data_IF_312473659954
#
_entry.id   IF_312473659954
#
_cell.length_a   1.000
_cell.length_b   1.000
_cell.length_c   1.000
_cell.angle_alpha   90.00
_cell.angle_beta   90.00
_cell.angle_gamma   90.00
#
_symmetry.space_group_name_H-M   'P 1'
#
loop_
_entity.id
_entity.type
_entity.pdbx_description
1 polymer ?
#
# COMPACT_ATOMS: atom_id res chain seq x y z
N UNK A 1 4.11 10.19 -25.30
CA UNK A 1 2.59 10.38 -24.34
C UNK A 1 2.49 11.61 -23.97
N UNK A 2 1.38 12.22 -24.74
CA UNK A 2 0.36 13.63 -24.81
C UNK A 2 -0.53 13.21 -23.48
N UNK A 3 -0.51 14.29 -22.96
CA UNK A 3 -1.82 13.94 -21.60
C UNK A 3 -3.12 14.46 -22.47
N UNK A 4 -4.21 14.21 -21.59
CA UNK A 4 -5.80 14.13 -22.39
C UNK A 4 -5.92 15.89 -22.55
N UNK A 5 -5.90 16.54 -23.38
CA UNK A 5 -6.84 17.84 -23.70
C UNK A 5 -7.94 18.07 -23.66
N UNK A 6 -8.74 19.10 -23.21
CA UNK A 6 -9.76 19.79 -22.86
C UNK A 6 -9.61 20.68 -24.50
N UNK A 7 -10.16 20.36 -25.35
CA UNK A 7 -10.14 21.01 -26.49
C UNK A 7 -10.42 22.72 -26.08
N UNK A 8 -10.17 24.06 -26.42
CA UNK A 8 -10.33 25.13 -26.28
C UNK A 8 -9.95 25.75 -27.76
N UNK A 9 -11.21 26.13 -28.30
CA UNK A 9 -11.29 26.71 -29.64
C UNK A 9 -10.57 26.31 -30.75
N UNK A 10 -10.98 25.43 -30.68
CA UNK A 10 -11.12 24.48 -32.36
C UNK A 10 -9.77 24.84 -33.62
N UNK A 11 -9.68 25.87 -33.69
CA UNK A 11 -8.69 26.13 -34.70
C UNK A 11 -7.48 26.23 -33.99
N UNK A 12 -7.51 26.64 -33.21
CA UNK A 12 -5.92 27.06 -32.36
C UNK A 12 -4.26 25.55 -32.21
N UNK A 13 -5.73 24.57 -31.70
CA UNK A 13 -4.66 23.08 -30.82
C UNK A 13 -3.93 22.62 -32.14
N UNK A 14 -4.32 22.10 -33.44
CA UNK A 14 -3.91 21.90 -34.63
C UNK A 14 -2.87 22.43 -35.13
N UNK A 15 -2.59 23.76 -35.16
CA UNK A 15 -1.76 24.80 -35.83
C UNK A 15 -0.50 25.00 -34.45
N UNK A 16 -0.87 25.06 -32.97
CA UNK A 16 -0.65 24.89 -32.00
C UNK A 16 0.90 23.80 -31.96
N UNK A 17 -0.08 22.75 -32.50
CA UNK A 17 0.93 21.55 -32.09
C UNK A 17 1.99 21.11 -33.45
N UNK A 18 1.44 21.43 -34.59
CA UNK A 18 2.73 21.43 -35.95
C UNK A 18 3.30 22.65 -35.68
N UNK A 19 3.26 24.11 -34.90
CA UNK A 19 4.00 25.03 -34.74
C UNK A 19 5.19 24.77 -33.63
N UNK A 20 4.88 23.95 -32.40
CA UNK A 20 5.59 23.72 -31.45
C UNK A 20 6.26 22.22 -31.69
N UNK A 21 6.02 21.18 -32.46
CA UNK A 21 6.19 19.88 -33.01
C UNK A 21 7.87 20.78 -33.99
N UNK A 22 6.96 21.78 -34.76
CA UNK A 22 8.26 22.05 -35.51
C UNK A 22 9.06 22.86 -35.18
N UNK A 23 9.53 23.17 -34.06
CA UNK A 23 10.78 23.09 -33.04
C UNK A 23 11.70 22.05 -32.19
N UNK A 24 10.65 20.91 -32.37
CA UNK A 24 11.65 19.72 -31.73
C UNK A 24 11.22 18.23 -32.84
N UNK A 25 10.40 18.14 -33.28
CA UNK A 25 11.03 17.37 -34.17
C UNK A 25 10.30 17.09 -35.73
N UNK A 26 10.73 16.62 -36.88
CA UNK A 26 10.43 16.39 -37.93
C UNK A 26 9.51 15.70 -38.46
N UNK A 27 8.05 16.74 -38.12
CA UNK A 27 6.31 16.12 -38.03
C UNK A 27 6.07 14.84 -39.19
N UNK A 28 5.75 13.98 -38.19
CA UNK A 28 5.34 12.53 -39.03
C UNK A 28 3.82 13.36 -38.76
N UNK A 29 2.88 13.35 -40.27
CA UNK A 29 1.43 13.94 -40.38
C UNK A 29 0.56 13.17 -40.21
N UNK A 30 0.59 11.62 -39.56
CA UNK A 30 -0.20 10.94 -38.95
C UNK A 30 -0.53 11.08 -37.84
N UNK A 31 0.30 11.26 -36.94
CA UNK A 31 0.08 11.42 -35.67
C UNK A 31 -0.59 13.00 -35.39
N UNK A 32 -0.79 14.15 -36.25
CA UNK A 32 -0.78 15.32 -36.23
C UNK A 32 -2.74 15.35 -36.68
N UNK A 33 -2.83 14.25 -37.44
CA UNK A 33 -4.25 14.28 -38.03
C UNK A 33 -5.07 13.68 -36.66
N UNK A 34 -4.62 12.81 -36.17
CA UNK A 34 -5.33 11.98 -34.92
C UNK A 34 -5.77 13.18 -33.57
N UNK A 35 -4.85 14.11 -33.51
CA UNK A 35 -4.65 15.36 -32.61
C UNK A 35 -6.14 16.75 -33.27
N UNK A 36 -6.45 16.54 -34.16
CA UNK A 36 -7.55 17.19 -34.49
C UNK A 36 -8.60 17.19 -33.35
N UNK A 37 -9.59 18.06 -33.54
CA UNK A 37 -11.21 18.46 -32.87
C UNK A 37 -11.81 16.90 -33.13
N UNK A 38 -12.66 17.02 -31.95
CA UNK A 38 -13.80 15.58 -32.36
C UNK A 38 -13.09 14.09 -32.71
N UNK A 39 -11.86 14.12 -32.25
CA UNK A 39 -11.62 12.76 -32.30
C UNK A 39 -11.81 12.37 -32.05
N UNK A 40 -13.06 11.18 -32.08
CA UNK A 40 -13.71 9.85 -31.55
C UNK A 40 -12.34 9.26 -30.43
N UNK A 41 -11.44 8.93 -31.78
CA UNK A 41 -10.18 8.44 -31.09
C UNK A 41 -9.61 8.80 -29.56
N UNK A 42 -9.34 10.25 -29.64
CA UNK A 42 -9.03 11.09 -28.31
C UNK A 42 -10.22 10.87 -27.19
N UNK A 43 -11.41 11.31 -27.78
CA UNK A 43 -12.53 10.78 -26.44
C UNK A 43 -12.76 9.35 -26.14
N UNK A 44 -12.69 8.38 -27.04
CA UNK A 44 -12.86 7.02 -26.39
C UNK A 44 -11.18 6.86 -25.51
N UNK A 45 -10.20 7.61 -25.74
CA UNK A 45 -9.21 7.20 -24.87
C UNK A 45 -9.25 8.23 -23.33
N UNK A 46 -10.00 8.68 -23.60
CA UNK A 46 -10.55 9.53 -22.37
C UNK A 46 -11.51 9.19 -21.57
N UNK A 47 -12.73 8.29 -22.56
CA UNK A 47 -13.35 7.90 -21.91
C UNK A 47 -12.91 6.37 -21.39
N UNK A 48 -11.70 5.80 -21.34
CA UNK A 48 -10.68 4.81 -21.28
C UNK A 48 -10.32 4.99 -20.28
N UNK A 49 -9.81 6.15 -19.92
CA UNK A 49 -8.78 6.96 -18.90
C UNK A 49 -9.44 7.04 -17.18
N UNK A 50 -11.01 7.43 -17.98
CA UNK A 50 -11.88 7.21 -16.41
C UNK A 50 -11.59 6.58 -15.22
N UNK A 51 -12.36 5.42 -15.74
CA UNK A 51 -12.65 4.41 -15.01
C UNK A 51 -11.49 3.74 -14.29
N UNK A 52 -10.18 4.16 -14.56
CA UNK A 52 -8.74 3.15 -14.04
C UNK A 52 -8.33 4.41 -13.25
N UNK A 53 -8.68 5.76 -13.60
CA UNK A 53 -8.11 6.85 -13.01
C UNK A 53 -8.08 7.03 -11.63
N UNK A 54 -8.72 6.57 -11.10
CA UNK A 54 -8.93 6.26 -9.29
C UNK A 54 -7.86 5.47 -8.86
N UNK A 55 -6.97 4.50 -9.86
CA UNK A 55 -6.10 3.82 -9.90
C UNK A 55 -4.90 4.74 -9.57
N UNK A 56 -5.11 5.70 -9.60
CA UNK A 56 -3.16 6.36 -9.80
C UNK A 56 -3.74 7.62 -9.47
N UNK A 57 -2.96 8.28 -8.21
CA UNK A 57 -2.58 9.82 -7.93
C UNK A 57 -1.62 10.35 -8.97
N UNK A 58 -2.49 11.29 -9.76
CA UNK A 58 -2.05 11.77 -11.07
C UNK A 58 -1.82 13.27 -10.74
N UNK A 59 -0.91 13.67 -11.16
CA UNK A 59 -0.21 15.17 -11.34
C UNK A 59 -0.19 16.12 -12.50
N UNK A 60 -0.78 17.31 -12.93
CA UNK A 60 -1.13 17.94 -13.88
C UNK A 60 -0.08 18.80 -14.44
N UNK A 61 1.15 19.24 -14.63
CA UNK A 61 1.64 20.14 -14.80
C UNK A 61 1.29 21.05 -15.72
N UNK A 62 1.19 22.46 -15.72
CA UNK A 62 0.80 23.15 -16.80
C UNK A 62 1.83 24.57 -16.49
N UNK A 63 2.11 25.15 -18.21
CA UNK A 63 3.33 26.41 -18.21
C UNK A 63 2.47 27.31 -17.82
N UNK A 64 2.68 28.43 -17.10
CA UNK A 64 2.93 30.03 -16.60
C UNK A 64 3.13 31.05 -18.17
N UNK A 65 4.57 30.66 -18.43
CA UNK A 65 4.68 31.31 -19.67
C UNK A 65 4.84 31.03 -20.70
N UNK A 66 4.50 32.35 -22.08
CA UNK A 66 4.60 31.87 -23.21
C UNK A 66 6.13 31.05 -23.83
N UNK A 67 6.10 30.33 -24.67
CA UNK A 67 6.64 29.41 -25.17
C UNK A 67 7.08 30.47 -26.81
N UNK A 68 7.81 30.82 -26.85
CA UNK A 68 8.58 31.51 -28.63
C UNK A 68 8.36 29.99 -29.20
N UNK A 69 7.37 30.83 -30.22
CA UNK A 69 7.20 29.87 -31.58
C UNK A 69 8.02 30.61 -32.72
N UNK A 70 8.10 29.45 -33.47
CA UNK A 70 9.10 29.69 -35.09
C UNK A 70 8.42 30.91 -35.70
N UNK A 71 7.30 31.39 -35.83
CA UNK A 71 6.58 32.12 -36.40
C UNK A 71 6.67 33.51 -35.50
N UNK A 72 7.43 33.68 -34.98
CA UNK A 72 7.64 35.18 -33.95
C UNK A 72 6.65 35.36 -33.17
N UNK A 73 5.50 34.39 -32.83
CA UNK A 73 4.72 34.75 -31.63
C UNK A 73 5.05 33.76 -30.53
N UNK A 74 4.51 34.54 -29.44
CA UNK A 74 4.74 33.46 -28.54
C UNK A 74 3.36 33.01 -27.64
N UNK A 75 3.12 32.15 -26.82
CA UNK A 75 1.86 31.47 -26.81
C UNK A 75 2.06 30.33 -25.35
N UNK A 76 1.16 30.25 -24.87
CA UNK A 76 0.97 28.98 -23.74
C UNK A 76 -0.07 27.89 -24.05
N UNK A 77 1.31 27.09 -24.39
CA UNK A 77 1.33 25.77 -25.09
C UNK A 77 0.15 24.49 -24.66
N UNK A 78 0.65 24.41 -22.81
CA UNK A 78 -0.63 23.92 -22.42
C UNK A 78 -1.23 24.85 -21.41
N UNK A 79 -2.75 25.62 -22.06
CA UNK A 79 -2.63 26.23 -20.18
C UNK A 79 -3.66 25.60 -19.13
N UNK A 80 -3.72 25.30 -17.82
CA UNK A 80 -4.88 25.04 -16.74
C UNK A 80 -5.84 24.37 -17.10
N UNK A 81 -6.56 24.81 -18.04
CA UNK A 81 -8.26 24.43 -18.08
C UNK A 81 -7.87 22.90 -19.34
N UNK A 82 -6.76 22.76 -19.80
CA UNK A 82 -6.82 22.04 -21.13
C UNK A 82 -5.71 20.78 -20.18
N UNK A 83 -4.88 21.12 -19.20
CA UNK A 83 -4.44 20.01 -18.44
C UNK A 83 -4.50 19.24 -17.29
N UNK A 84 -6.28 19.39 -17.22
CA UNK A 84 -6.85 18.91 -16.25
C UNK A 84 -7.89 17.71 -16.84
N UNK A 85 -7.72 16.96 -16.67
CA UNK A 85 -8.80 15.71 -16.73
C UNK A 85 -10.28 15.81 -15.85
N UNK A 86 -11.56 16.13 -17.02
CA UNK A 86 -12.42 16.39 -16.05
C UNK A 86 -12.90 15.36 -15.47
N UNK A 87 -13.50 15.09 -14.48
CA UNK A 87 -13.76 13.38 -13.56
C UNK A 87 -12.58 12.54 -13.14
N UNK A 88 -11.30 12.65 -13.37
CA UNK A 88 -10.59 12.04 -12.69
C UNK A 88 -10.66 12.39 -11.12
N UNK A 89 -10.83 11.35 -10.13
CA UNK A 89 -11.02 11.38 -8.64
C UNK A 89 -9.50 12.23 -8.39
N UNK A 90 -8.29 11.62 -8.65
CA UNK A 90 -7.17 11.71 -7.83
C UNK A 90 -6.11 13.06 -8.63
N UNK A 91 -6.84 13.69 -9.88
CA UNK A 91 -6.00 14.39 -10.52
C UNK A 91 -5.74 15.94 -9.51
N UNK A 92 -4.84 16.19 -9.69
CA UNK A 92 -4.03 17.95 -9.34
C UNK A 92 -3.53 18.47 -10.33
N UNK A 93 -3.66 19.49 -10.59
CA UNK A 93 -3.08 20.11 -11.32
C UNK A 93 -1.89 21.08 -10.43
N UNK A 94 -0.59 21.31 -11.58
CA UNK A 94 0.05 21.95 -11.00
C UNK A 94 1.12 22.89 -11.58
N UNK A 95 0.89 24.40 -11.58
CA UNK A 95 1.58 25.45 -11.63
C UNK A 95 3.29 25.19 -12.16
N UNK A 96 3.69 25.30 -13.19
CA UNK A 96 5.18 25.68 -13.61
C UNK A 96 5.45 26.72 -13.84
N UNK A 97 6.56 27.52 -13.32
CA UNK A 97 6.84 29.27 -13.64
C UNK A 97 7.89 28.85 -14.64
N UNK A 98 7.62 28.54 -15.50
CA UNK A 98 8.58 28.07 -16.88
C UNK A 98 7.31 28.43 -18.08
N UNK A 99 8.51 28.50 -19.28
CA UNK A 99 7.49 28.05 -21.05
C UNK A 99 7.40 26.99 -20.56
N UNK A 100 7.34 25.71 -21.88
CA UNK A 100 6.84 24.64 -22.28
C UNK A 100 8.35 23.73 -22.66
N UNK A 101 9.24 24.32 -23.27
CA UNK A 101 10.15 23.97 -23.34
C UNK A 101 11.21 23.81 -22.44
N UNK A 102 11.20 24.79 -21.32
CA UNK A 102 12.01 24.65 -19.96
C UNK A 102 11.38 24.31 -18.89
N UNK A 103 10.15 24.19 -18.78
CA UNK A 103 8.96 23.53 -17.65
C UNK A 103 9.64 21.90 -17.01
N UNK A 104 10.46 21.04 -17.26
CA UNK A 104 11.23 20.00 -17.42
C UNK A 104 12.14 20.02 -17.43
N UNK A 105 13.17 21.26 -16.96
CA UNK A 105 15.02 21.34 -17.29
C UNK A 105 14.88 22.67 -16.35
N UNK A 106 15.36 21.95 -15.18
CA UNK A 106 15.84 22.69 -13.78
C UNK A 106 17.08 22.95 -13.87
N UNK A 107 18.06 24.11 -13.79
CA UNK A 107 19.09 23.81 -13.35
C UNK A 107 19.45 23.77 -12.20
N UNK A 108 19.07 23.54 -11.33
CA UNK A 108 19.67 23.03 -9.89
C UNK A 108 18.38 23.01 -9.27
N UNK A 109 18.93 22.31 -7.58
CA UNK A 109 17.71 22.34 -6.34
C UNK A 109 17.03 23.38 -5.51
N UNK A 110 18.24 24.39 -6.22
CA UNK A 110 16.99 25.66 -5.81
C UNK A 110 16.08 26.12 -6.35
N UNK A 111 15.58 25.70 -7.96
CA UNK A 111 14.65 26.42 -8.54
C UNK A 111 13.27 26.15 -8.17
N UNK A 112 12.63 26.89 -8.37
CA UNK A 112 11.25 27.04 -8.09
C UNK A 112 10.47 25.72 -8.31
N UNK A 113 10.59 25.57 -10.07
CA UNK A 113 9.83 24.02 -10.45
C UNK A 113 10.16 23.07 -9.99
N UNK A 114 11.68 22.93 -9.55
CA UNK A 114 12.27 21.92 -9.27
C UNK A 114 11.91 21.43 -7.64
N UNK A 115 11.48 22.37 -7.07
CA UNK A 115 11.03 22.16 -5.74
C UNK A 115 9.52 21.75 -5.87
N UNK A 116 8.92 22.50 -6.62
CA UNK A 116 7.69 22.21 -6.98
C UNK A 116 7.35 20.80 -6.87
N UNK A 117 7.75 20.38 -8.15
CA UNK A 117 7.53 18.78 -8.53
C UNK A 117 8.39 17.62 -7.78
N UNK A 118 9.69 17.87 -7.48
CA UNK A 118 10.28 16.92 -6.37
C UNK A 118 9.24 17.10 -4.84
N UNK A 119 8.57 17.93 -4.36
CA UNK A 119 7.57 18.43 -3.50
C UNK A 119 6.90 17.20 -3.41
N UNK A 120 5.88 17.50 -4.55
CA UNK A 120 4.65 16.21 -4.71
C UNK A 120 5.23 15.09 -5.36
N UNK A 121 6.52 14.56 -5.53
CA UNK A 121 6.92 13.06 -5.91
C UNK A 121 7.49 12.76 -4.20
N UNK A 122 7.91 13.39 -3.55
CA UNK A 122 8.38 12.72 -2.14
C UNK A 122 7.13 12.80 -1.33
N UNK A 123 5.89 13.59 -1.81
CA UNK A 123 4.87 13.14 -0.92
C UNK A 123 3.99 12.10 -1.77
N UNK A 124 4.28 12.46 -3.28
CA UNK A 124 3.27 10.50 -3.59
C UNK A 124 4.73 9.44 -3.41
N UNK A 125 5.80 9.63 -2.65
CA UNK A 125 6.39 8.09 -2.60
C UNK A 125 6.08 7.81 -0.86
N UNK A 126 5.73 9.10 -0.22
CA UNK A 126 5.54 8.57 0.81
C UNK A 126 4.51 8.16 1.21
N UNK A 127 3.54 8.18 0.32
CA UNK A 127 1.91 7.50 0.23
C UNK A 127 1.83 6.66 0.12
N UNK A 128 2.72 6.26 -1.21
CA UNK A 128 3.03 5.20 -1.79
C UNK A 128 2.84 3.53 -1.04
N UNK A 129 3.46 3.39 -0.14
CA UNK A 129 3.68 2.04 0.63
C UNK A 129 2.25 1.16 0.96
N UNK A 130 1.59 1.90 1.53
CA UNK A 130 0.15 0.91 1.50
C UNK A 130 -0.57 0.71 0.36
N UNK A 131 -0.53 1.79 -0.77
CA UNK A 131 -1.22 1.86 -2.04
C UNK A 131 -0.96 0.66 -2.97
N UNK A 132 0.42 0.79 -3.25
CA UNK A 132 1.08 -0.27 -4.16
C UNK A 132 1.45 -0.80 -3.40
N UNK A 133 1.79 -1.52 -2.32
CA UNK A 133 1.61 -2.58 -2.21
C UNK A 133 0.23 -3.81 -2.23
N UNK A 134 -0.34 -2.96 -1.50
CA UNK A 134 -2.35 -3.77 -1.81
C UNK A 134 -2.37 -3.88 -3.36
N UNK A 135 -1.74 -2.81 -3.87
CA UNK A 135 -2.16 -3.30 -5.48
C UNK A 135 -1.25 -4.69 -6.08
N UNK A 136 0.44 -4.58 -5.71
CA UNK A 136 1.23 -5.92 -5.70
C UNK A 136 0.04 -7.11 -5.34
N UNK A 137 0.08 -6.62 -4.19
CA UNK A 137 -0.68 -8.11 -3.74
C UNK A 137 -1.74 -8.77 -4.55
N UNK A 138 -2.66 -7.95 -4.90
CA UNK A 138 -3.81 -8.18 -4.99
C UNK A 138 -3.30 -8.37 -6.76
N UNK A 139 -2.34 -7.89 -7.83
CA UNK A 139 -1.94 -8.45 -8.91
C UNK A 139 -1.24 -10.01 -8.88
N UNK A 140 -0.61 -9.84 -7.82
CA UNK A 140 0.08 -11.33 -7.72
C UNK A 140 -0.64 -12.65 -7.39
N UNK A 141 -2.17 -12.29 -6.25
CA UNK A 141 -3.08 -12.55 -6.38
C UNK A 141 -4.25 -13.33 -7.99
N UNK A 142 -3.78 -12.13 -8.96
CA UNK A 142 -4.51 -12.33 -10.06
C UNK A 142 -4.04 -13.23 -10.96
N UNK A 143 -2.42 -13.27 -10.68
CA UNK A 143 -1.78 -14.01 -11.56
C UNK A 143 -1.81 -15.22 -11.35
N UNK A 144 -1.68 -15.84 -9.84
CA UNK A 144 -1.97 -17.01 -9.05
C UNK A 144 -3.40 -17.77 -9.15
N UNK A 145 -4.53 -16.74 -9.79
CA UNK A 145 -5.97 -16.98 -10.37
C UNK A 145 -5.71 -17.89 -11.69
N UNK A 146 -5.03 -17.21 -12.35
CA UNK A 146 -4.43 -17.05 -14.03
C UNK A 146 -3.44 -18.28 -14.18
N UNK A 147 -3.10 -18.82 -12.95
CA UNK A 147 -2.14 -19.95 -13.12
C UNK A 147 -2.73 -21.19 -12.98
N UNK A 148 -4.01 -21.35 -12.50
CA UNK A 148 -4.82 -22.55 -12.22
C UNK A 148 -4.38 -23.08 -10.67
N UNK A 149 -3.60 -21.89 -9.87
CA UNK A 149 -3.37 -22.70 -8.53
C UNK A 149 -4.76 -22.40 -7.33
N UNK A 150 -4.94 -23.25 -6.51
CA UNK A 150 -6.22 -23.64 -5.99
C UNK A 150 -6.04 -21.76 -5.09
N UNK A 151 -7.31 -21.53 -5.24
CA UNK A 151 -7.88 -20.29 -4.29
C UNK A 151 -6.83 -20.25 -2.98
N UNK A 152 -6.04 -19.05 -3.24
CA UNK A 152 -5.40 -18.75 -1.96
C UNK A 152 -5.54 -19.46 -0.66
N UNK A 153 -4.64 -20.40 -0.37
CA UNK A 153 -4.65 -21.06 1.03
C UNK A 153 -3.72 -20.00 1.62
N UNK A 154 -4.17 -19.35 2.71
CA UNK A 154 -3.53 -18.59 3.64
C UNK A 154 -2.60 -19.57 4.62
N UNK A 155 -2.79 -20.87 4.12
CA UNK A 155 -1.87 -21.83 4.95
C UNK A 155 -0.43 -21.38 5.63
N UNK A 156 -0.34 -21.33 6.78
CA UNK A 156 0.96 -21.42 7.16
C UNK A 156 1.20 -22.13 8.11
N UNK A 157 2.42 -23.09 8.07
CA UNK A 157 2.58 -24.30 8.46
C UNK A 157 2.93 -24.02 9.99
N UNK A 158 2.41 -24.64 11.28
CA UNK A 158 2.03 -24.39 12.59
C UNK A 158 3.50 -24.44 13.17
N UNK A 159 3.87 -23.75 13.81
CA UNK A 159 5.54 -23.74 14.65
C UNK A 159 5.34 -22.41 15.33
N UNK A 160 5.74 -22.70 16.63
CA UNK A 160 6.38 -21.77 17.80
C UNK A 160 7.53 -21.57 18.36
N UNK A 161 8.59 -21.57 17.89
CA UNK A 161 9.93 -21.90 17.95
C UNK A 161 10.27 -20.94 19.25
N UNK A 162 9.70 -20.14 19.65
CA UNK A 162 9.36 -18.63 20.24
C UNK A 162 9.47 -19.32 21.61
N UNK A 163 8.94 -20.25 21.81
CA UNK A 163 8.16 -20.78 23.16
C UNK A 163 8.52 -22.18 23.71
N UNK A 164 9.58 -22.61 24.87
CA UNK A 164 9.47 -23.98 25.37
C UNK A 164 8.09 -24.31 25.63
N UNK A 165 8.35 -26.06 24.58
CA UNK A 165 7.11 -26.99 25.32
C UNK A 165 7.36 -27.31 26.49
N UNK A 166 6.36 -28.12 27.11
CA UNK A 166 6.16 -28.37 28.54
C UNK A 166 5.92 -29.92 28.03
N UNK A 167 6.68 -30.68 28.10
CA UNK A 167 5.96 -32.76 28.17
C UNK A 167 4.54 -32.93 28.21
N UNK A 168 4.55 -31.94 29.59
CA UNK A 168 2.84 -32.35 30.08
C UNK A 168 2.19 -30.99 30.39
N UNK A 169 1.11 -30.88 29.76
CA UNK A 169 0.40 -29.78 30.17
C UNK A 169 -0.96 -30.41 30.63
N UNK A 170 -1.38 -30.16 32.04
CA UNK A 170 -2.55 -31.20 32.31
C UNK A 170 -3.31 -29.89 33.20
N UNK A 171 -4.67 -30.81 33.58
CA UNK A 171 -5.44 -29.29 33.79
C UNK A 171 -5.93 -28.03 32.81
N UNK A 172 -6.95 -27.31 33.39
CA UNK A 172 -6.96 -25.90 32.62
C UNK A 172 -8.19 -26.40 31.80
N UNK A 173 -8.69 -27.75 31.30
CA UNK A 173 -9.94 -27.63 30.50
C UNK A 173 -10.87 -26.58 30.66
N UNK A 174 -11.38 -26.04 31.50
CA UNK A 174 -12.44 -25.01 31.64
C UNK A 174 -12.17 -23.56 31.17
N UNK A 175 -10.63 -23.40 31.28
CA UNK A 175 -9.70 -21.90 30.43
C UNK A 175 -9.87 -22.46 29.31
N UNK A 176 -9.42 -23.18 28.83
CA UNK A 176 -9.17 -23.44 27.53
C UNK A 176 -10.68 -23.70 26.45
N UNK A 177 -12.00 -24.31 27.12
CA UNK A 177 -13.32 -24.75 27.08
C UNK A 177 -13.81 -22.76 26.51
N UNK A 178 -13.14 -22.20 27.70
CA UNK A 178 -13.61 -20.49 27.67
C UNK A 178 -12.73 -19.80 26.25
N UNK A 179 -11.23 -20.16 25.99
CA UNK A 179 -10.86 -19.78 25.34
C UNK A 179 -11.58 -19.62 24.09
N UNK A 180 -11.40 -21.10 23.88
CA UNK A 180 -12.21 -21.91 22.33
C UNK A 180 -13.66 -21.15 21.81
N UNK A 181 -15.03 -20.88 22.93
CA UNK A 181 -15.68 -20.65 22.98
C UNK A 181 -16.03 -19.09 22.46
N UNK A 182 -14.81 -17.91 23.35
CA UNK A 182 -14.64 -16.86 22.82
C UNK A 182 -13.77 -16.50 21.20
N UNK A 183 -12.85 -17.73 20.89
CA UNK A 183 -12.04 -17.54 19.59
C UNK A 183 -12.94 -18.41 18.71
N UNK A 184 -14.40 -18.39 18.64
CA UNK A 184 -15.38 -19.13 17.81
C UNK A 184 -15.54 -18.34 16.17
N UNK A 185 -14.60 -18.64 15.60
CA UNK A 185 -14.53 -18.00 14.32
C UNK A 185 -16.63 -18.07 13.28
N UNK A 186 -16.95 -16.63 13.53
CA UNK A 186 -18.09 -15.96 13.06
C UNK A 186 -17.45 -14.87 11.76
N UNK A 187 -16.65 -14.88 11.16
CA UNK A 187 -16.62 -13.99 10.48
C UNK A 187 -16.14 -12.49 11.13
N UNK A 188 -15.99 -12.03 12.57
CA UNK A 188 -15.68 -11.34 12.97
C UNK A 188 -14.59 -11.35 13.96
N UNK A 189 -13.58 -9.94 14.13
CA UNK A 189 -12.75 -10.40 14.87
C UNK A 189 -12.54 -10.41 16.24
N UNK A 190 -12.43 -11.64 16.95
CA UNK A 190 -12.41 -11.93 18.31
C UNK A 190 -10.84 -11.83 19.11
N UNK A 191 -11.01 -11.46 20.26
CA UNK A 191 -10.18 -11.20 21.42
C UNK A 191 -10.39 -11.71 22.41
N UNK A 192 -9.31 -12.33 23.05
CA UNK A 192 -9.00 -13.24 24.36
C UNK A 192 -8.23 -12.35 25.18
N UNK A 193 -8.10 -12.06 26.21
CA UNK A 193 -7.36 -11.55 27.28
C UNK A 193 -6.88 -12.42 28.48
N UNK A 194 -5.61 -13.34 28.06
CA UNK A 194 -5.24 -13.98 29.50
C UNK A 194 -4.16 -13.53 30.48
N UNK A 195 -4.90 -13.31 31.60
CA UNK A 195 -4.24 -12.15 32.84
C UNK A 195 -4.24 -13.13 34.13
N UNK A 196 -3.15 -12.47 35.02
CA UNK A 196 -3.38 -13.51 36.03
C UNK A 196 -1.63 -13.53 36.81
N UNK A 197 -1.65 -13.27 38.10
CA UNK A 197 -0.32 -13.41 38.68
C UNK A 197 1.12 -14.28 37.89
N UNK A 198 2.36 -13.74 37.86
CA UNK A 198 3.38 -13.93 37.08
C UNK A 198 3.39 -15.77 37.73
N UNK A 199 3.91 -16.76 36.96
CA UNK A 199 3.92 -17.94 37.11
C UNK A 199 2.76 -19.08 37.07
N UNK A 200 1.72 -18.18 36.95
CA UNK A 200 0.34 -18.92 36.81
C UNK A 200 -0.07 -20.01 35.54
N UNK A 201 1.13 -19.49 34.48
CA UNK A 201 1.08 -20.62 33.23
C UNK A 201 0.55 -19.84 32.30
N UNK A 202 0.17 -18.43 32.09
CA UNK A 202 -0.44 -17.86 31.14
C UNK A 202 -0.37 -18.59 29.51
N UNK A 203 1.35 -18.31 29.38
CA UNK A 203 1.98 -18.57 28.54
C UNK A 203 1.75 -20.15 27.64
N UNK A 204 1.76 -20.94 29.01
CA UNK A 204 1.51 -22.57 28.43
C UNK A 204 0.06 -22.85 28.36
N UNK A 205 -0.67 -21.94 28.70
CA UNK A 205 -2.24 -22.25 28.46
C UNK A 205 -2.30 -21.43 27.05
N UNK A 206 -2.24 -20.10 26.63
CA UNK A 206 -1.87 -19.84 25.09
C UNK A 206 -1.60 -21.04 24.19
N UNK A 207 -0.48 -21.95 24.69
CA UNK A 207 0.89 -22.53 23.93
C UNK A 207 -0.89 -23.75 23.85
N UNK A 208 -0.68 -24.32 24.88
CA UNK A 208 -1.99 -25.26 24.82
C UNK A 208 -3.39 -25.15 23.72
N UNK A 209 -3.25 -24.10 23.97
CA UNK A 209 -5.27 -23.92 22.65
C UNK A 209 -4.37 -23.86 21.67
N UNK A 210 -3.47 -22.77 20.97
CA UNK A 210 -3.00 -23.06 20.12
C UNK A 210 -2.20 -24.19 19.15
N UNK A 211 -1.82 -25.27 20.11
CA UNK A 211 -1.38 -26.62 19.90
C UNK A 211 -2.77 -27.81 19.67
N UNK A 212 -3.71 -27.47 20.22
CA UNK A 212 -4.79 -27.99 20.17
C UNK A 212 -6.30 -27.96 19.45
N UNK A 213 -6.06 -26.47 19.05
CA UNK A 213 -6.93 -25.94 18.50
C UNK A 213 -6.23 -25.38 16.75
N UNK A 214 -4.98 -25.87 16.64
CA UNK A 214 -3.66 -25.45 15.16
C UNK A 214 -4.78 -25.75 14.20
N UNK A 215 -5.42 -26.56 13.65
CA UNK A 215 -5.90 -27.18 12.33
C UNK A 215 -7.37 -25.85 12.40
N UNK A 216 -7.87 -25.14 13.16
CA UNK A 216 -9.35 -24.88 12.95
C UNK A 216 -8.67 -23.42 12.21
N UNK A 217 -7.22 -22.97 12.23
CA UNK A 217 -7.09 -22.14 11.84
C UNK A 217 -5.71 -22.41 10.80
N UNK A 218 -5.50 -21.41 9.76
CA UNK A 218 -4.79 -21.12 8.61
C UNK A 218 -3.46 -20.66 8.96
N UNK A 219 -3.19 -19.92 9.33
CA UNK A 219 -1.82 -19.40 10.50
C UNK A 219 -2.31 -19.43 11.90
N UNK A 220 -1.01 -19.47 12.70
CA UNK A 220 -0.99 -18.83 14.12
C UNK A 220 0.71 -18.61 14.08
N UNK A 221 0.34 -17.42 14.64
CA UNK A 221 1.86 -16.29 14.82
C UNK A 221 2.00 -16.25 16.01
N UNK A 222 3.09 -15.94 17.03
CA UNK A 222 3.63 -15.75 18.38
C UNK A 222 4.66 -14.65 17.87
N UNK A 223 3.84 -13.36 18.77
CA UNK A 223 4.57 -12.21 19.12
C UNK A 223 5.13 -12.12 20.36
N UNK A 224 6.58 -11.99 20.88
CA UNK A 224 6.62 -11.56 21.98
C UNK A 224 6.84 -10.00 22.43
N UNK A 225 6.08 -9.65 23.08
CA UNK A 225 5.62 -8.08 23.57
C UNK A 225 5.97 -7.96 24.55
N UNK A 226 7.07 -8.24 25.08
CA UNK A 226 8.01 -7.43 25.97
C UNK A 226 8.19 -5.75 26.15
N UNK A 227 8.59 -5.72 24.67
CA UNK A 227 8.88 -4.22 24.35
C UNK A 227 8.66 -4.20 22.61
N UNK A 228 8.08 -2.96 22.15
CA UNK A 228 8.21 -2.29 21.25
C UNK A 228 9.25 -3.21 20.18
N UNK A 229 10.45 -3.45 20.41
CA UNK A 229 10.91 -3.98 19.54
C UNK A 229 10.93 -5.56 19.32
N UNK A 230 10.68 -6.21 20.47
CA UNK A 230 10.27 -7.19 20.02
C UNK A 230 9.22 -8.01 19.90
N UNK A 231 7.98 -7.19 19.25
CA UNK A 231 7.20 -7.35 19.34
C UNK A 231 7.23 -6.78 18.05
N UNK A 232 8.12 -5.84 16.84
CA UNK A 232 8.12 -5.85 15.70
C UNK A 232 9.43 -6.75 14.87
N UNK A 233 10.14 -7.25 16.36
CA UNK A 233 11.29 -8.86 15.99
C UNK A 233 9.91 -9.99 15.04
N UNK A 234 9.01 -10.13 16.21
CA UNK A 234 8.07 -11.04 16.24
C UNK A 234 7.28 -11.49 14.65
N UNK A 235 6.74 -9.60 14.36
CA UNK A 235 6.21 -9.81 13.42
C UNK A 235 7.16 -10.08 11.56
N UNK A 236 8.61 -9.55 11.88
CA UNK A 236 9.48 -10.13 10.96
C UNK A 236 9.49 -11.57 10.74
N UNK A 237 9.72 -12.09 11.94
CA UNK A 237 9.68 -13.63 12.15
C UNK A 237 8.05 -13.78 11.94
N UNK A 238 7.37 -13.89 11.76
CA UNK A 238 5.89 -13.81 10.84
C UNK A 238 6.12 -13.76 9.24
N UNK A 239 6.60 -12.50 9.44
CA UNK A 239 7.15 -12.69 7.27
C UNK A 239 7.50 -13.04 7.24
N UNK A 240 8.47 -14.02 7.42
CA UNK A 240 9.61 -14.70 7.17
C UNK A 240 8.78 -15.91 6.98
N UNK A 241 7.90 -16.57 7.69
CA UNK A 241 7.17 -17.33 7.59
C UNK A 241 5.84 -17.68 6.58
N UNK A 242 5.62 -16.87 6.42
CA UNK A 242 4.37 -16.18 5.15
C UNK A 242 4.99 -16.27 3.83
N UNK A 243 6.27 -15.89 3.58
CA UNK A 243 7.07 -15.78 2.33
C UNK A 243 7.78 -16.92 2.13
N UNK A 244 7.88 -18.12 3.23
CA UNK A 244 8.53 -19.30 3.15
C UNK A 244 7.62 -20.12 2.37
N UNK A 245 6.38 -20.24 2.67
CA UNK A 245 4.71 -20.59 2.63
C UNK A 245 3.82 -20.17 1.19
N UNK A 246 4.19 -18.66 0.69
CA UNK A 246 3.77 -18.29 -0.40
C UNK A 246 4.97 -17.20 -0.67
N UNK A 247 5.87 -17.75 -1.84
CA UNK A 247 6.90 -17.29 -2.41
C UNK A 247 6.53 -16.05 -2.96
N UNK A 248 5.37 -16.32 -3.92
CA UNK A 248 4.51 -15.34 -4.75
C UNK A 248 4.17 -13.65 -4.39
N UNK A 249 4.06 -13.68 -2.84
CA UNK A 249 4.39 -12.50 -2.09
C UNK A 249 5.51 -11.91 -2.22
N UNK A 250 5.86 -11.32 -3.36
CA UNK A 250 6.77 -10.89 -3.35
C UNK A 250 7.51 -9.65 -2.65
N UNK A 251 6.43 -8.85 -2.54
CA UNK A 251 7.10 -7.52 -1.62
C UNK A 251 6.72 -7.94 -0.37
N UNK A 252 6.22 -8.72 0.23
CA UNK A 252 6.69 -9.29 1.49
C UNK A 252 8.07 -9.47 1.67
N UNK A 253 8.40 -10.26 0.78
CA UNK A 253 10.16 -10.57 0.75
C UNK A 253 11.01 -9.56 0.81
N UNK A 254 10.60 -7.89 -0.07
CA UNK A 254 11.28 -7.11 -0.50
C UNK A 254 11.78 -6.39 1.22
N UNK A 255 10.15 -5.97 1.66
CA UNK A 255 10.02 -5.66 3.08
C UNK A 255 10.96 -6.10 4.12
N UNK A 256 10.89 -7.54 4.05
CA UNK A 256 11.60 -8.44 5.03
C UNK A 256 13.03 -8.06 5.10
N UNK A 257 13.96 -8.34 3.63
CA UNK A 257 14.89 -7.97 3.48
C UNK A 257 15.73 -7.03 3.93
N UNK A 258 14.94 -5.81 3.21
CA UNK A 258 15.75 -4.40 3.23
C UNK A 258 14.55 -3.41 3.65
N UNK A 259 13.54 -3.42 4.16
CA UNK A 259 12.61 -2.83 4.85
C UNK A 259 12.87 -2.37 6.58
N UNK A 260 12.31 -1.49 6.77
CA UNK A 260 12.62 -0.93 8.43
C UNK A 260 11.86 -2.21 9.01
N UNK A 261 11.58 -2.46 10.07
CA UNK A 261 10.77 -3.51 10.98
C UNK A 261 9.15 -2.88 11.27
N UNK A 262 9.34 -1.77 10.74
CA UNK A 262 7.96 -1.08 10.93
C UNK A 262 7.12 -1.70 9.87
N UNK A 263 7.87 -1.35 8.55
CA UNK A 263 7.57 -1.42 7.19
C UNK A 263 7.03 -2.97 7.08
N UNK A 264 7.87 -3.72 8.17
CA UNK A 264 7.50 -5.31 7.86
C UNK A 264 6.52 -5.61 8.70
N UNK A 265 6.40 -5.31 9.69
CA UNK A 265 4.93 -5.15 10.58
C UNK A 265 3.69 -5.03 9.80
N UNK A 266 3.82 -3.26 9.45
CA UNK A 266 3.06 -3.37 8.57
C UNK A 266 2.49 -4.32 7.27
N UNK A 267 3.51 -4.54 6.44
CA UNK A 267 3.32 -5.78 5.72
C UNK A 267 2.45 -7.70 5.95
N UNK A 268 2.83 -7.49 7.28
CA UNK A 268 2.06 -8.95 7.83
C UNK A 268 0.76 -8.30 8.24
N UNK A 269 0.05 -6.95 8.62
CA UNK A 269 -1.28 -6.64 9.22
C UNK A 269 -1.70 -6.63 7.94
N UNK A 270 -1.28 -6.13 6.85
CA UNK A 270 -2.08 -6.09 5.51
C UNK A 270 -2.03 -7.25 5.27
N UNK A 271 -1.06 -8.26 4.96
CA UNK A 271 -1.59 -9.92 4.66
C UNK A 271 -2.44 -10.32 5.93
N UNK A 272 -2.72 -9.90 7.06
CA UNK A 272 -3.55 -10.83 7.84
C UNK A 272 -5.19 -9.88 7.46
N UNK A 273 -5.37 -8.98 6.99
CA UNK A 273 -6.37 -7.97 6.66
C UNK A 273 -6.63 -8.52 5.07
N UNK A 274 -6.12 -9.39 4.63
CA UNK A 274 -6.67 -9.83 2.88
C UNK A 274 -7.88 -10.39 3.15
N UNK A 275 -8.86 -10.27 1.89
CA UNK A 275 -9.81 -10.80 1.79
C UNK A 275 -10.16 -12.20 1.60
N UNK A 276 -10.49 -13.36 2.23
CA UNK A 276 -10.37 -14.41 2.78
C UNK A 276 -9.63 -14.71 3.47
N UNK A 277 -8.76 -13.91 4.16
CA UNK A 277 -7.94 -14.11 5.17
C UNK A 277 -8.56 -14.21 6.42
N UNK A 278 -9.17 -15.05 7.28
CA UNK A 278 -10.36 -14.82 7.93
C UNK A 278 -10.47 -15.65 9.51
N UNK A 279 -9.16 -16.97 9.47
CA UNK A 279 -9.13 -18.13 10.10
C UNK A 279 -7.18 -17.87 10.55
N UNK A 280 -6.51 -16.83 11.09
CA UNK A 280 -5.19 -16.37 11.70
C UNK A 280 -5.58 -16.57 12.93
N UNK A 281 -4.33 -16.81 13.78
CA UNK A 281 -4.69 -16.68 15.36
C UNK A 281 -3.21 -16.09 15.28
N UNK A 282 -2.98 -14.75 16.16
CA UNK A 282 -1.77 -14.08 16.52
C UNK A 282 -1.93 -13.88 18.16
N UNK A 283 -0.72 -14.47 18.70
CA UNK A 283 -0.66 -14.12 20.27
C UNK A 283 0.47 -13.28 20.45
N UNK A 284 -0.15 -12.68 21.44
CA UNK A 284 1.01 -11.42 22.01
C UNK A 284 1.31 -11.77 23.53
N UNK A 285 2.13 -12.53 23.55
CA UNK A 285 3.02 -12.88 25.08
C UNK A 285 3.66 -11.53 25.49
N UNK A 286 3.69 -11.60 26.83
CA UNK A 286 4.46 -10.58 27.99
C UNK A 286 4.00 -9.47 27.58
N UNK A 287 2.56 -8.77 27.48
CA UNK A 287 2.91 -7.64 27.23
C UNK A 287 2.31 -7.03 28.82
N UNK A 288 3.38 -6.98 29.92
CA UNK A 288 2.99 -6.25 30.93
C UNK A 288 3.39 -4.91 31.50
N UNK A 289 3.41 -4.38 30.56
CA UNK A 289 4.12 -2.73 31.23
C UNK A 289 3.21 -1.82 29.94
N UNK A 290 2.16 -1.57 30.20
CA UNK A 290 1.03 -1.31 29.11
C UNK A 290 0.96 0.21 29.53
N UNK A 291 1.40 1.51 28.28
CA UNK A 291 1.36 2.98 28.40
C UNK A 291 0.17 3.40 28.64
N UNK A 292 -0.24 3.43 29.88
CA UNK A 292 -1.64 4.18 30.30
C UNK A 292 -1.63 5.92 30.36
N UNK A 293 -2.53 6.16 29.82
CA UNK A 293 -3.16 7.82 30.18
C UNK A 293 -2.71 8.35 31.35
N UNK A 294 -1.59 9.35 31.00
CA UNK A 294 -1.35 10.19 32.05
C UNK A 294 0.05 9.74 33.19
N UNK A 295 0.30 8.49 32.45
CA UNK A 295 1.52 7.48 33.23
C UNK A 295 2.40 7.18 31.90
N UNK A 296 3.60 8.32 31.75
CA UNK A 296 4.94 8.23 30.88
C UNK A 296 6.14 7.49 32.16
N UNK A 297 6.22 5.98 32.40
CA UNK A 297 7.00 5.16 32.55
C UNK A 297 8.03 4.88 31.52
N UNK A 298 9.48 4.44 31.83
CA UNK A 298 10.52 4.18 30.98
C UNK A 298 9.68 3.05 30.53
N UNK A 299 9.86 2.40 29.15
CA UNK A 299 9.69 0.80 28.84
C UNK A 299 8.34 0.60 28.75
N UNK A 300 7.20 1.48 28.90
CA UNK A 300 5.85 1.28 28.78
C UNK A 300 5.84 1.12 27.04
N UNK A 301 4.73 0.79 26.57
CA UNK A 301 4.44 0.86 25.06
C UNK A 301 2.82 0.78 24.88
N UNK A 302 2.49 1.71 23.93
CA UNK A 302 0.86 1.10 23.45
C UNK A 302 0.95 -0.18 22.21
N UNK A 303 0.17 -1.04 22.34
CA UNK A 303 -0.04 -2.80 21.69
C UNK A 303 -0.86 -1.96 20.49
N UNK A 304 -1.69 -1.12 20.72
CA UNK A 304 -2.80 -1.06 20.06
C UNK A 304 -2.41 -0.49 18.31
N UNK A 305 -1.59 0.49 18.55
CA UNK A 305 -1.20 0.68 16.92
C UNK A 305 -0.26 -0.86 16.40
N UNK A 306 0.10 -1.79 16.99
CA UNK A 306 0.25 -3.24 16.22
C UNK A 306 -0.46 -4.14 16.35
N UNK A 307 -2.04 -3.77 16.66
CA UNK A 307 -3.02 -5.01 16.19
C UNK A 307 -3.19 -4.89 15.15
N UNK A 308 -3.14 -6.26 14.76
CA UNK A 308 -3.81 -6.28 13.50
C UNK A 308 -4.96 -5.23 12.53
N UNK A 309 -4.87 -4.93 11.98
CA UNK A 309 -6.64 -3.49 11.47
C UNK A 309 -7.99 -4.41 10.90
N UNK A 310 -7.20 -5.57 10.66
CA UNK A 310 -8.54 -6.38 10.36
C UNK A 310 -9.72 -6.33 10.72
N UNK A 311 -10.92 -6.76 10.54
CA UNK A 311 -12.51 -6.77 11.14
C UNK A 311 -12.59 -8.33 11.14
N UNK A 312 -11.82 -9.15 10.94
CA UNK A 312 -11.65 -10.62 11.01
C UNK A 312 -10.85 -11.26 11.75
N UNK A 313 -10.55 -12.70 11.98
CA UNK A 313 -9.37 -13.09 12.73
C UNK A 313 -9.37 -13.42 14.38
N UNK A 314 -8.77 -13.68 14.80
CA UNK A 314 -7.99 -14.33 16.30
C UNK A 314 -7.25 -13.39 16.91
#
# INVERSE_FOLDING_TARGET
MGTPHQGGSGVALGKLMVNVASVFVAADDRLLQHLARDSEWLQQQLGQYGPISDDFVTKYAYETYETPTVLGRSMVVVPRASAVVPGAADGEPIAIHADHIHMVKFESKSDAGYKTVSGHLRLMTRNAGDVIGGRWDTEGRVDAVRSNEVVASFAVQFSVPEVSHVERFVGRQEQLDVIRKELQHDGSRKTVVVHGLGGMGKTQLALAYAQQHRKEYSAVFWVDSKSEDTLKQGYAAAADRIYREHPSLVHLKAVAEGGKLDEVADAVKRWLSSVGNDRWLVIFDNYDTPKLSGHDEPGTFDIRPHLPRAHQGA
#
